data_IF_364220317604
#
_entry.id   IF_364220317604
#
_cell.length_a   1.000
_cell.length_b   1.000
_cell.length_c   1.000
_cell.angle_alpha   90.00
_cell.angle_beta   90.00
_cell.angle_gamma   90.00
#
_symmetry.space_group_name_H-M   'P 1'
#
loop_
_entity.id
_entity.type
_entity.pdbx_description
1 polymer ?
#
# COMPACT_ATOMS: atom_id res chain seq x y z
N UNK A 1 41.29 -1.77 -0.94
CA UNK A 1 40.05 -1.99 -0.04
C UNK A 1 39.10 -2.48 -0.91
N UNK A 2 38.60 -1.75 -2.14
CA UNK A 2 36.84 -2.06 -2.66
C UNK A 2 37.22 -3.04 -3.44
N UNK A 3 38.44 -3.45 -4.37
CA UNK A 3 39.19 -4.49 -5.04
C UNK A 3 38.32 -6.10 -4.91
N UNK A 4 38.12 -7.16 -3.51
CA UNK A 4 37.90 -7.90 -3.01
C UNK A 4 36.20 -7.34 -2.82
N UNK A 5 35.61 -6.35 -2.14
CA UNK A 5 34.41 -6.00 -2.57
C UNK A 5 33.61 -6.29 -3.71
N UNK A 6 34.02 -5.63 -5.13
CA UNK A 6 33.91 -5.55 -6.13
C UNK A 6 33.81 -6.68 -6.88
N UNK A 7 34.98 -7.90 -6.23
CA UNK A 7 34.57 -9.12 -7.17
C UNK A 7 33.66 -9.88 -6.93
N UNK A 8 33.27 -9.57 -5.72
CA UNK A 8 31.92 -10.40 -4.69
C UNK A 8 30.63 -9.76 -5.04
N UNK A 9 30.17 -8.01 -5.21
CA UNK A 9 28.95 -7.78 -5.79
C UNK A 9 28.68 -7.79 -7.26
N UNK A 10 30.30 -8.36 -8.15
CA UNK A 10 30.03 -8.64 -9.16
C UNK A 10 29.39 -9.93 -9.71
N UNK A 11 29.83 -10.68 -8.61
CA UNK A 11 29.52 -11.87 -8.74
C UNK A 11 28.09 -12.48 -8.64
N UNK A 12 27.97 -11.61 -7.46
CA UNK A 12 26.61 -11.53 -6.57
C UNK A 12 25.66 -10.79 -7.86
N UNK A 13 26.01 -9.80 -8.74
CA UNK A 13 24.63 -9.43 -9.56
C UNK A 13 24.63 -10.24 -10.85
N UNK A 14 25.80 -10.99 -11.26
CA UNK A 14 26.09 -12.31 -12.60
C UNK A 14 25.16 -13.02 -11.90
N UNK A 15 24.72 -13.70 -11.03
CA UNK A 15 24.05 -15.07 -9.89
C UNK A 15 22.83 -14.55 -10.28
N UNK A 16 22.11 -13.12 -10.04
CA UNK A 16 21.00 -12.91 -10.01
C UNK A 16 20.26 -12.48 -11.42
N UNK A 17 21.26 -12.06 -12.57
CA UNK A 17 20.94 -11.92 -14.11
C UNK A 17 20.68 -13.37 -14.37
N UNK A 18 21.95 -14.17 -13.78
CA UNK A 18 21.67 -15.72 -14.36
C UNK A 18 20.20 -16.29 -13.95
N UNK A 19 19.99 -16.07 -12.47
CA UNK A 19 18.47 -16.48 -12.11
C UNK A 19 17.09 -15.56 -12.36
N UNK A 20 17.24 -14.98 -13.56
CA UNK A 20 16.40 -14.63 -14.07
C UNK A 20 16.13 -12.98 -13.18
N UNK A 21 16.36 -12.85 -11.73
CA UNK A 21 16.07 -11.79 -10.70
C UNK A 21 16.30 -10.61 -10.94
N UNK A 22 17.27 -10.12 -11.96
CA UNK A 22 17.83 -8.81 -12.28
C UNK A 22 16.34 -7.80 -12.41
N UNK A 23 16.44 -6.89 -11.71
CA UNK A 23 14.78 -6.02 -12.01
C UNK A 23 15.72 -4.68 -12.66
N UNK A 24 15.17 -4.47 -13.96
CA UNK A 24 15.41 -3.31 -14.76
C UNK A 24 14.49 -1.65 -14.59
N UNK A 25 14.57 -0.75 -14.06
CA UNK A 25 13.94 0.41 -14.14
C UNK A 25 13.12 0.60 -15.45
N UNK A 26 12.29 0.97 -16.10
CA UNK A 26 11.76 1.67 -16.61
C UNK A 26 11.15 2.74 -16.88
N UNK A 27 11.78 4.00 -17.67
CA UNK A 27 12.23 5.16 -17.68
C UNK A 27 10.76 5.41 -18.29
N UNK A 28 9.64 6.31 -17.59
CA UNK A 28 8.39 7.13 -17.75
C UNK A 28 8.97 8.33 -17.87
N UNK A 29 8.26 8.92 -19.65
CA UNK A 29 8.63 10.01 -19.92
C UNK A 29 7.54 10.96 -20.45
N UNK A 30 6.41 10.70 -19.25
CA UNK A 30 5.40 11.99 -18.97
C UNK A 30 5.14 11.87 -17.63
N UNK A 31 3.54 12.49 -17.63
CA UNK A 31 3.37 12.92 -15.69
C UNK A 31 2.75 10.91 -15.90
N UNK A 32 2.51 10.64 -14.63
CA UNK A 32 1.72 9.34 -14.05
C UNK A 32 0.18 10.02 -14.45
N UNK A 33 0.02 8.75 -14.97
CA UNK A 33 -1.62 8.73 -15.32
C UNK A 33 -1.65 7.07 -15.93
N UNK A 34 -3.03 7.41 -16.05
CA UNK A 34 -4.13 6.06 -16.81
C UNK A 34 -3.18 5.26 -18.50
N UNK A 35 -2.70 6.45 -19.13
CA UNK A 35 -1.69 6.27 -20.16
C UNK A 35 -0.55 6.95 -20.03
N UNK A 36 0.86 6.25 -20.57
CA UNK A 36 2.07 7.16 -20.38
C UNK A 36 2.66 6.97 -21.40
N UNK A 37 3.85 7.61 -21.29
CA UNK A 37 5.25 7.38 -21.97
C UNK A 37 6.01 6.48 -21.91
N UNK A 38 6.58 5.05 -22.45
CA UNK A 38 7.85 4.60 -22.21
C UNK A 38 8.29 4.06 -23.50
N UNK A 39 9.41 4.54 -23.59
CA UNK A 39 10.48 4.36 -24.71
C UNK A 39 10.15 5.17 -25.93
N UNK A 40 9.30 6.38 -25.71
CA UNK A 40 8.93 7.11 -27.05
C UNK A 40 7.64 6.28 -27.56
N UNK A 41 7.25 5.23 -26.39
CA UNK A 41 5.69 5.00 -26.95
C UNK A 41 4.56 4.83 -26.01
N UNK A 42 3.55 4.88 -26.43
CA UNK A 42 2.17 5.69 -25.49
C UNK A 42 1.38 3.93 -25.13
N UNK A 43 1.58 3.74 -23.85
CA UNK A 43 1.24 2.42 -23.27
C UNK A 43 0.14 2.91 -22.46
N UNK A 44 -0.72 1.87 -22.33
CA UNK A 44 -1.82 1.82 -20.84
C UNK A 44 -1.50 1.07 -19.70
N UNK A 45 -1.05 2.45 -18.65
CA UNK A 45 -0.69 2.03 -17.33
C UNK A 45 -1.22 1.24 -16.28
N UNK A 46 -1.50 -0.19 -16.09
CA UNK A 46 -1.66 -0.85 -15.62
C UNK A 46 -1.26 -1.65 -13.70
N UNK A 47 0.06 -0.70 -13.59
CA UNK A 47 0.68 -0.88 -12.55
C UNK A 47 1.01 -0.05 -11.28
N UNK A 48 0.50 1.45 -11.52
CA UNK A 48 0.28 2.46 -11.03
C UNK A 48 -0.27 2.26 -9.57
N UNK A 49 0.01 2.31 -8.49
CA UNK A 49 -1.14 2.60 -6.88
C UNK A 49 -1.95 3.79 -7.02
N UNK A 50 -2.04 3.81 -7.98
CA UNK A 50 -3.09 5.34 -8.28
C UNK A 50 -4.74 5.20 -8.43
N UNK A 51 -5.18 4.68 -7.32
CA UNK A 51 -6.41 4.19 -7.64
C UNK A 51 -7.19 5.16 -7.93
N UNK A 52 -7.52 6.56 -7.40
CA UNK A 52 -8.29 7.10 -7.69
C UNK A 52 -8.33 8.13 -8.58
N UNK A 53 -7.10 7.37 -9.76
CA UNK A 53 -6.76 8.80 -10.17
C UNK A 53 -5.99 9.98 -10.21
N UNK A 54 -5.67 10.26 -9.07
CA UNK A 54 -5.42 11.79 -8.74
C UNK A 54 -3.69 12.24 -8.95
N UNK A 55 -3.19 11.53 -9.18
CA UNK A 55 -1.75 11.87 -9.17
C UNK A 55 -0.81 12.38 -10.11
N UNK A 56 -2.20 12.83 -11.53
CA UNK A 56 -1.86 14.09 -12.15
C UNK A 56 -3.21 14.88 -12.13
N UNK A 57 -3.95 14.51 -11.34
CA UNK A 57 -5.36 15.96 -11.20
C UNK A 57 -4.69 16.91 -10.94
N UNK A 58 -5.56 18.18 -12.08
CA UNK A 58 -5.14 19.29 -12.16
C UNK A 58 -5.28 20.26 -10.59
N UNK A 59 -6.17 19.87 -9.94
CA UNK A 59 -6.61 20.58 -8.57
C UNK A 59 -5.64 20.43 -7.56
N UNK A 60 -4.82 19.36 -7.85
CA UNK A 60 -3.80 18.60 -6.69
C UNK A 60 -2.49 19.47 -7.29
N UNK A 61 -2.40 19.21 -8.24
CA UNK A 61 -0.93 20.25 -8.72
C UNK A 61 -0.90 21.90 -9.02
N UNK A 62 -2.89 22.66 -9.11
CA UNK A 62 -3.13 24.19 -8.30
C UNK A 62 -2.74 24.09 -6.63
N UNK A 63 -3.31 23.64 -6.32
CA UNK A 63 -3.47 23.29 -4.45
C UNK A 63 -1.96 23.31 -4.10
N UNK A 64 -0.99 22.19 -4.89
CA UNK A 64 0.85 21.46 -4.24
C UNK A 64 1.37 23.72 -4.33
N UNK A 65 1.09 23.95 -5.98
CA UNK A 65 1.40 25.13 -6.50
C UNK A 65 1.32 26.39 -5.79
N UNK A 66 0.38 26.38 -5.32
CA UNK A 66 -0.13 27.54 -4.21
C UNK A 66 0.99 27.40 -2.74
N UNK A 67 0.39 26.62 -2.43
CA UNK A 67 0.84 25.86 -0.86
C UNK A 67 2.62 26.29 -1.01
N UNK A 68 2.99 26.29 -2.07
CA UNK A 68 4.56 26.14 -2.30
C UNK A 68 5.09 27.62 -2.40
N UNK A 69 3.73 28.38 -3.14
CA UNK A 69 4.10 29.83 -3.01
C UNK A 69 3.90 30.08 -1.77
N UNK A 70 3.05 29.92 -0.83
CA UNK A 70 2.58 30.81 0.30
C UNK A 70 3.33 30.37 1.53
N UNK A 71 3.67 28.97 1.27
CA UNK A 71 4.70 28.30 2.68
C UNK A 71 6.31 28.08 2.44
N UNK A 72 6.54 27.86 1.15
CA UNK A 72 7.78 27.90 0.60
C UNK A 72 7.88 26.51 0.16
N UNK A 73 9.07 25.87 -0.46
CA UNK A 73 9.67 24.91 -0.99
C UNK A 73 9.81 23.73 -0.06
N UNK A 74 10.74 23.91 0.85
CA UNK A 74 10.59 22.68 1.91
C UNK A 74 10.96 23.25 3.18
N UNK A 75 11.12 22.23 4.34
CA UNK A 75 11.27 22.99 5.78
C UNK A 75 12.44 23.24 6.29
N UNK A 76 13.29 22.19 5.29
CA UNK A 76 14.90 22.54 6.42
C UNK A 76 14.88 21.88 7.85
N UNK A 77 14.13 21.40 8.33
CA UNK A 77 14.13 20.95 9.52
C UNK A 77 13.07 19.88 9.70
N UNK A 78 13.26 18.54 11.27
CA UNK A 78 12.48 17.91 11.70
C UNK A 78 11.29 18.83 12.53
N UNK A 79 10.31 17.67 12.51
CA UNK A 79 9.36 18.35 13.09
C UNK A 79 9.32 18.94 14.38
N UNK A 80 9.96 18.54 15.31
CA UNK A 80 9.93 19.09 16.63
C UNK A 80 11.04 20.62 17.07
N UNK A 81 11.91 20.53 15.88
CA UNK A 81 12.90 21.37 15.97
C UNK A 81 12.15 22.85 15.38
N UNK A 82 11.92 22.74 14.39
CA UNK A 82 11.42 24.27 13.16
C UNK A 82 10.80 23.86 11.95
N UNK A 83 10.38 22.41 11.92
CA UNK A 83 9.95 21.78 11.21
C UNK A 83 8.03 21.46 11.17
N UNK A 84 7.67 22.40 11.71
CA UNK A 84 5.87 22.06 12.04
C UNK A 84 5.38 23.25 11.67
N UNK A 85 4.59 23.62 10.26
CA UNK A 85 3.93 24.72 10.23
C UNK A 85 1.99 24.59 10.55
N UNK A 86 1.39 25.11 10.52
CA UNK A 86 -0.16 25.22 10.82
C UNK A 86 -0.34 24.00 9.85
N UNK A 87 -0.02 24.22 8.59
CA UNK A 87 -0.46 23.47 7.66
C UNK A 87 -0.74 21.58 7.83
N UNK A 88 0.70 21.23 8.62
CA UNK A 88 0.99 20.13 9.01
C UNK A 88 0.22 19.78 9.98
N UNK A 89 -0.90 20.37 10.88
CA UNK A 89 -1.55 20.21 11.89
C UNK A 89 -3.02 20.59 10.73
N UNK A 90 -2.92 20.99 9.89
CA UNK A 90 -4.54 20.59 9.36
C UNK A 90 -4.47 19.52 9.10
N UNK A 91 -3.08 18.88 8.06
CA UNK A 91 -3.26 17.35 7.53
C UNK A 91 -3.96 16.71 8.30
N UNK A 92 -3.25 16.58 9.88
CA UNK A 92 -3.32 15.64 10.68
C UNK A 92 -4.52 15.55 11.18
N UNK A 93 -5.23 16.66 11.16
CA UNK A 93 -6.54 16.67 11.46
C UNK A 93 -7.73 16.36 10.51
N UNK A 94 -7.39 16.35 9.18
CA UNK A 94 -7.98 15.86 8.31
C UNK A 94 -8.05 14.35 7.80
N UNK A 95 -6.71 13.94 8.48
CA UNK A 95 -6.56 12.40 8.25
C UNK A 95 -7.86 11.81 9.65
N UNK A 96 -7.18 12.49 10.78
CA UNK A 96 -8.00 11.99 11.85
C UNK A 96 -9.72 11.93 11.77
N UNK A 97 -10.01 12.70 10.99
CA UNK A 97 -11.76 12.93 10.54
C UNK A 97 -12.30 11.93 10.02
N UNK A 98 -11.06 11.93 8.67
CA UNK A 98 -11.28 10.64 6.93
C UNK A 98 -11.19 9.31 8.17
N UNK A 99 -10.46 9.08 9.20
CA UNK A 99 -10.22 7.84 9.70
C UNK A 99 -11.46 7.53 10.91
N UNK A 100 -12.06 8.50 11.47
CA UNK A 100 -12.60 8.46 13.05
C UNK A 100 -11.72 8.45 13.82
N UNK A 101 -10.50 8.67 14.34
CA UNK A 101 -9.59 8.77 15.18
C UNK A 101 -9.88 10.00 15.98
N UNK A 102 -8.60 9.93 16.99
CA UNK A 102 -8.34 11.06 17.78
C UNK A 102 -7.84 11.88 17.23
N UNK A 103 -6.56 11.10 16.82
CA UNK A 103 -5.24 12.04 16.18
C UNK A 103 -4.38 11.31 15.49
N UNK A 104 -3.35 12.19 14.43
CA UNK A 104 -2.29 11.67 13.86
C UNK A 104 -1.57 12.40 14.13
N UNK A 105 -0.25 11.20 13.10
CA UNK A 105 0.89 11.97 13.54
C UNK A 105 1.76 11.68 11.39
N UNK A 106 2.36 12.66 10.98
CA UNK A 106 3.20 12.41 10.00
C UNK A 106 4.17 12.15 9.83
N UNK A 107 4.67 11.19 8.46
CA UNK A 107 5.79 10.71 8.24
C UNK A 107 6.37 10.75 7.16
N UNK A 108 7.50 11.01 6.48
CA UNK A 108 8.06 10.98 4.85
C UNK A 108 7.09 9.62 4.25
N UNK A 109 7.18 8.97 4.38
CA UNK A 109 6.36 7.31 3.90
C UNK A 109 5.56 6.31 4.92
N UNK A 110 4.91 5.71 4.55
CA UNK A 110 4.02 5.02 5.23
C UNK A 110 5.28 3.29 5.89
N UNK A 111 6.17 3.72 5.02
CA UNK A 111 7.19 2.51 5.52
C UNK A 111 7.92 3.01 6.60
N UNK A 112 8.24 4.48 7.08
CA UNK A 112 8.90 4.77 8.20
C UNK A 112 7.59 4.93 9.27
N UNK A 113 5.81 5.37 8.52
CA UNK A 113 5.37 5.21 9.78
C UNK A 113 5.16 3.47 10.46
N UNK A 114 5.32 2.70 9.98
CA UNK A 114 5.36 1.51 9.68
C UNK A 114 6.43 0.87 11.30
N UNK A 115 8.06 1.51 10.07
CA UNK A 115 9.09 1.32 11.35
C UNK A 115 8.96 2.09 12.31
N UNK A 116 8.34 2.95 12.38
CA UNK A 116 8.22 3.76 14.01
C UNK A 116 7.42 3.47 15.07
N UNK A 117 6.48 2.44 14.65
CA UNK A 117 5.12 2.26 15.91
C UNK A 117 5.81 1.34 17.06
N UNK A 118 6.29 0.23 16.60
CA UNK A 118 6.49 -0.62 17.59
C UNK A 118 7.59 -0.74 18.47
N UNK A 119 8.70 -0.11 18.12
CA UNK A 119 9.78 0.12 19.32
C UNK A 119 9.03 1.33 20.88
N UNK A 120 8.53 2.06 19.88
CA UNK A 120 8.45 3.39 21.18
C UNK A 120 7.26 2.66 21.84
N UNK A 121 6.43 2.19 21.71
CA UNK A 121 5.10 1.45 22.36
C UNK A 121 5.34 0.04 22.93
N UNK A 122 6.77 -0.74 22.83
CA UNK A 122 6.76 -1.85 23.28
C UNK A 122 7.83 -2.32 23.90
N UNK A 123 8.33 -3.30 24.99
CA UNK A 123 9.49 -3.36 25.12
C UNK A 123 9.43 -4.91 25.07
N UNK A 124 10.63 -5.77 25.53
CA UNK A 124 10.60 -7.19 25.58
C UNK A 124 9.61 -7.94 26.91
N UNK A 125 9.14 -7.34 27.37
CA UNK A 125 7.69 -7.77 28.29
C UNK A 125 6.52 -8.23 27.28
N UNK A 126 6.48 -7.41 26.24
CA UNK A 126 5.13 -7.20 25.19
C UNK A 126 5.52 -8.10 24.27
N UNK A 127 4.45 -8.75 23.43
CA UNK A 127 4.22 -9.33 22.17
C UNK A 127 3.41 -8.71 21.14
N UNK A 128 4.26 -9.31 19.57
CA UNK A 128 3.53 -8.22 18.14
C UNK A 128 2.71 -9.97 18.08
N UNK A 129 2.04 -9.93 17.62
CA UNK A 129 1.23 -11.10 16.26
C UNK A 129 0.98 -10.60 15.29
N UNK A 130 2.01 -10.84 14.15
CA UNK A 130 1.85 -10.43 12.48
C UNK A 130 1.42 -11.05 12.04
N UNK A 131 0.50 -11.02 10.94
CA UNK A 131 0.12 -11.72 9.80
C UNK A 131 1.19 -12.17 8.97
N UNK A 132 1.19 -12.92 8.62
CA UNK A 132 2.91 -14.21 7.42
C UNK A 132 2.51 -13.17 6.53
N UNK A 133 2.04 -12.45 5.55
CA UNK A 133 2.33 -11.86 4.34
C UNK A 133 1.90 -10.29 4.35
N UNK A 134 2.04 -9.51 6.20
CA UNK A 134 2.25 -8.20 6.21
C UNK A 134 3.33 -7.56 5.59
N UNK A 135 3.49 -6.03 4.84
CA UNK A 135 4.26 -5.35 4.07
C UNK A 135 5.38 -5.30 4.81
N UNK A 136 6.80 -5.47 3.85
CA UNK A 136 7.96 -4.91 4.18
C UNK A 136 8.19 -4.55 5.06
N UNK A 137 7.58 -3.43 5.48
CA UNK A 137 7.76 -2.23 6.31
C UNK A 137 7.53 -2.64 7.56
N UNK A 138 6.49 -3.14 7.96
CA UNK A 138 5.57 -3.91 8.99
C UNK A 138 6.68 -5.02 9.90
N UNK A 139 7.06 -5.78 9.05
CA UNK A 139 8.19 -7.16 9.13
C UNK A 139 9.14 -6.01 9.40
N UNK A 140 9.79 -5.14 8.79
CA UNK A 140 10.98 -4.39 9.15
C UNK A 140 11.25 -3.94 10.78
N UNK A 141 9.60 -2.99 10.89
CA UNK A 141 9.47 -2.78 12.02
C UNK A 141 9.54 -3.49 13.30
N UNK A 142 8.74 -4.81 13.00
CA UNK A 142 8.72 -5.70 14.25
C UNK A 142 10.06 -6.39 14.43
N UNK A 143 11.02 -5.84 13.65
CA UNK A 143 12.60 -6.71 13.80
C UNK A 143 12.99 -5.81 14.29
N UNK A 144 12.92 -4.57 14.38
CA UNK A 144 13.56 -3.36 15.54
C UNK A 144 13.30 -3.36 16.63
N UNK A 145 12.03 -3.76 16.99
CA UNK A 145 11.54 -3.84 18.24
C UNK A 145 12.11 -5.32 18.98
N UNK A 146 12.29 -4.83 20.27
CA UNK A 146 12.60 -6.36 21.27
C UNK A 146 11.38 -7.41 21.61
N UNK A 147 10.48 -6.62 21.65
CA UNK A 147 9.29 -7.46 22.11
C UNK A 147 9.21 -8.85 21.40
N UNK A 148 8.65 -10.01 22.20
CA UNK A 148 8.65 -11.13 21.47
C UNK A 148 7.51 -11.29 20.18
N UNK A 149 7.86 -11.97 19.31
CA UNK A 149 7.17 -11.70 17.65
C UNK A 149 6.63 -13.15 17.98
N UNK A 150 5.02 -13.39 17.42
CA UNK A 150 4.67 -14.46 17.01
C UNK A 150 4.10 -14.35 15.37
N UNK A 151 4.04 -14.61 14.48
CA UNK A 151 3.26 -15.03 13.38
C UNK A 151 2.49 -15.88 12.92
N UNK A 152 1.20 -15.60 12.61
CA UNK A 152 0.15 -16.55 12.05
C UNK A 152 0.27 -16.37 10.26
N UNK A 153 -0.46 -17.30 10.21
CA UNK A 153 -0.68 -17.67 8.62
C UNK A 153 -1.78 -16.50 8.06
N UNK A 154 -1.95 -16.05 6.67
CA UNK A 154 -2.35 -15.07 5.94
C UNK A 154 -3.89 -15.45 6.42
N UNK A 155 -4.70 -14.25 7.00
CA UNK A 155 -5.97 -14.09 7.42
C UNK A 155 -6.35 -15.50 8.05
N UNK A 156 -5.74 -16.69 8.84
CA UNK A 156 -6.39 -17.72 9.39
C UNK A 156 -6.48 -17.27 10.85
N UNK A 157 -7.52 -17.27 11.31
CA UNK A 157 -8.65 -17.09 12.67
C UNK A 157 -7.77 -17.89 13.72
N UNK A 158 -8.23 -19.23 13.47
CA UNK A 158 -7.49 -20.37 13.99
C UNK A 158 -6.12 -20.26 14.61
N UNK A 159 -4.93 -19.98 13.38
CA UNK A 159 -3.99 -20.05 14.01
C UNK A 159 -3.53 -18.40 14.76
N UNK A 160 -4.25 -17.79 14.21
CA UNK A 160 -4.13 -15.83 15.19
C UNK A 160 -4.38 -16.58 16.83
N UNK A 161 -5.57 -17.17 16.97
CA UNK A 161 -6.26 -17.42 18.11
C UNK A 161 -4.85 -18.09 18.91
N UNK A 162 -4.21 -18.99 18.34
CA UNK A 162 -3.28 -20.33 18.98
C UNK A 162 -1.88 -18.84 19.51
N UNK A 163 -1.58 -18.36 18.30
CA UNK A 163 -0.89 -17.17 18.69
C UNK A 163 -1.07 -16.24 20.10
N UNK A 164 -1.92 -16.01 20.02
CA UNK A 164 -2.77 -15.29 20.98
C UNK A 164 -2.65 -15.74 22.36
N UNK A 165 -3.19 -17.30 22.67
CA UNK A 165 -3.14 -18.09 23.98
C UNK A 165 -1.63 -18.15 23.96
N UNK A 166 -0.72 -18.37 23.28
CA UNK A 166 1.05 -18.66 23.59
C UNK A 166 1.21 -17.33 24.45
N UNK A 167 0.90 -16.15 23.75
CA UNK A 167 1.16 -14.97 24.20
C UNK A 167 0.43 -14.32 25.58
N UNK A 168 -0.08 -15.12 26.38
CA UNK A 168 -0.73 -14.54 27.39
C UNK A 168 -0.03 -14.37 28.77
N UNK A 169 1.28 -14.82 28.55
CA UNK A 169 2.14 -14.76 29.58
C UNK A 169 2.88 -12.95 29.42
N UNK A 170 2.89 -12.37 28.00
CA UNK A 170 3.48 -11.06 27.71
C UNK A 170 2.45 -10.12 28.46
N UNK A 171 2.98 -8.72 28.69
CA UNK A 171 2.39 -7.73 29.29
C UNK A 171 1.01 -7.21 28.53
N UNK A 172 2.05 -6.88 27.50
CA UNK A 172 0.91 -6.04 25.88
C UNK A 172 0.87 -6.89 25.19
N UNK A 173 0.22 -7.19 24.20
CA UNK A 173 -0.27 -7.70 22.92
C UNK A 173 -0.62 -7.02 21.47
N UNK A 174 -0.39 -7.04 20.52
CA UNK A 174 -0.56 -6.03 19.25
C UNK A 174 -0.64 -7.17 18.42
N UNK A 175 -2.21 -7.22 17.80
CA UNK A 175 -2.31 -7.98 16.36
C UNK A 175 -1.88 -6.87 15.47
N UNK A 176 -1.02 -7.38 14.20
CA UNK A 176 -1.01 -6.31 13.25
C UNK A 176 -0.94 -6.98 12.31
N UNK A 177 -1.99 -6.59 10.94
CA UNK A 177 -2.05 -6.62 9.59
C UNK A 177 -2.38 -5.89 8.44
N UNK A 178 -2.02 -5.88 7.24
CA UNK A 178 -2.52 -5.02 6.27
C UNK A 178 -4.14 -5.08 5.91
N UNK A 179 -4.42 -4.41 5.76
CA UNK A 179 -5.68 -4.34 5.50
C UNK A 179 -6.32 -4.87 4.05
N UNK A 180 -5.85 -4.91 3.41
CA UNK A 180 -5.66 -5.14 1.91
C UNK A 180 -3.66 -5.83 1.66
N UNK A 181 -3.92 -6.97 1.26
CA UNK A 181 -2.69 -7.79 1.16
C UNK A 181 -2.53 -7.22 -0.78
N UNK A 182 -1.23 -6.12 -0.37
CA UNK A 182 -0.85 -6.02 -1.91
C UNK A 182 -0.67 -6.86 -3.08
N UNK A 183 -0.15 -7.86 -2.53
CA UNK A 183 0.06 -8.91 -4.13
C UNK A 183 -0.99 -9.79 -4.21
N UNK A 184 -2.28 -9.86 -3.41
CA UNK A 184 -3.03 -10.67 -3.53
C UNK A 184 -4.51 -10.12 -4.08
N UNK A 185 -4.58 -8.78 -3.09
CA UNK A 185 -5.73 -8.12 -2.93
C UNK A 185 -6.63 -7.96 -2.14
N UNK A 186 -6.51 -9.46 -0.98
CA UNK A 186 -7.40 -10.39 0.08
C UNK A 186 -7.19 -8.75 0.93
N UNK A 187 -8.56 -9.10 1.48
CA UNK A 187 -8.61 -8.46 2.76
C UNK A 187 -8.61 -9.16 3.88
N UNK A 188 -8.37 -8.27 5.10
CA UNK A 188 -7.77 -8.80 6.21
C UNK A 188 -9.42 -8.98 6.95
N UNK A 189 -10.04 -10.33 7.65
CA UNK A 189 -11.35 -10.12 7.99
C UNK A 189 -11.44 -9.62 9.50
N UNK A 190 -11.00 -8.25 9.40
CA UNK A 190 -10.89 -7.44 10.37
C UNK A 190 -11.75 -7.57 11.38
N UNK A 191 -13.71 -7.55 11.46
CA UNK A 191 -14.03 -8.25 12.16
C UNK A 191 -13.41 -9.22 13.30
N UNK A 192 -13.75 -10.43 13.05
CA UNK A 192 -13.02 -11.67 13.78
C UNK A 192 -11.72 -11.25 14.21
N UNK A 193 -11.02 -10.64 13.68
CA UNK A 193 -9.41 -10.01 14.36
C UNK A 193 -10.14 -9.40 16.11
N UNK A 194 -11.07 -7.98 15.80
CA UNK A 194 -10.98 -7.42 16.58
C UNK A 194 -12.10 -8.25 17.92
N UNK A 195 -12.60 -9.51 17.25
CA UNK A 195 -13.59 -10.24 17.94
C UNK A 195 -12.24 -10.98 18.97
N UNK A 196 -11.12 -11.59 18.70
CA UNK A 196 -10.12 -12.17 18.71
C UNK A 196 -9.51 -11.18 19.94
N UNK A 197 -9.00 -10.14 19.65
CA UNK A 197 -8.29 -9.00 20.43
C UNK A 197 -9.24 -8.24 21.48
N UNK A 198 -10.50 -8.48 21.43
CA UNK A 198 -11.33 -8.25 22.61
C UNK A 198 -11.31 -9.65 23.77
N UNK A 199 -11.58 -10.49 22.98
CA UNK A 199 -11.55 -12.10 23.77
C UNK A 199 -9.87 -12.53 24.81
N UNK A 200 -8.69 -11.76 23.88
CA UNK A 200 -7.56 -11.81 24.27
C UNK A 200 -6.59 -10.67 25.33
N UNK A 201 -7.46 -9.51 25.22
CA UNK A 201 -7.06 -8.20 25.63
C UNK A 201 -5.56 -7.43 24.81
N UNK A 202 -5.77 -7.66 23.85
CA UNK A 202 -4.76 -7.27 22.73
C UNK A 202 -5.05 -5.87 21.66
N UNK A 203 -4.48 -5.00 21.53
CA UNK A 203 -4.45 -4.12 20.49
C UNK A 203 -4.37 -4.01 19.16
N UNK A 204 -5.14 -3.54 18.07
CA UNK A 204 -5.42 -4.02 16.99
C UNK A 204 -4.85 -2.73 15.96
N UNK A 205 -3.54 -3.39 14.93
CA UNK A 205 -3.10 -2.35 14.08
C UNK A 205 -3.64 -2.46 12.78
N UNK A 206 -3.76 -1.59 11.81
CA UNK A 206 -4.27 -2.05 10.75
C UNK A 206 -2.89 -1.42 9.96
N UNK A 207 -2.62 -1.50 8.75
CA UNK A 207 -2.08 -0.79 7.46
C UNK A 207 -3.11 -0.76 6.06
N UNK A 208 -3.72 0.46 5.85
CA UNK A 208 -4.49 0.95 5.21
C UNK A 208 -3.91 1.00 3.65
N UNK A 209 -2.97 1.34 3.87
CA UNK A 209 -2.24 1.41 2.33
C UNK A 209 -3.09 1.19 1.27
N UNK A 210 -3.04 0.27 0.84
CA UNK A 210 -4.44 0.09 -0.22
C UNK A 210 -5.78 -0.27 -0.17
N UNK A 211 -6.21 -0.10 0.71
CA UNK A 211 -7.54 -0.09 1.65
C UNK A 211 -8.16 1.55 1.62
N UNK A 212 -7.56 2.08 2.15
CA UNK A 212 -8.16 3.61 2.26
C UNK A 212 -8.34 4.45 1.14
N UNK A 213 -9.59 4.52 0.58
CA UNK A 213 -9.55 5.19 -0.83
C UNK A 213 -9.81 4.34 -1.54
N UNK A 214 -10.43 3.28 -1.18
CA UNK A 214 -10.59 1.85 -2.46
C UNK A 214 -11.88 0.92 -2.08
N UNK A 215 -11.85 0.17 -0.67
CA UNK A 215 -12.75 -0.41 -0.05
C UNK A 215 -13.55 -0.12 0.65
N UNK A 216 -14.18 -0.48 1.12
CA UNK A 216 -15.79 -0.01 1.81
C UNK A 216 -16.91 0.88 1.25
N UNK A 217 -18.17 0.70 1.54
CA UNK A 217 -19.29 1.48 0.73
C UNK A 217 -18.69 3.03 0.43
N UNK A 218 -17.88 4.08 0.99
CA UNK A 218 -17.69 5.28 0.61
C UNK A 218 -15.84 5.08 0.69
N UNK A 219 -15.21 4.04 0.75
CA UNK A 219 -13.84 4.29 0.60
C UNK A 219 -13.46 4.47 1.59
N UNK A 220 -13.91 4.52 2.64
CA UNK A 220 -12.85 4.73 3.87
C UNK A 220 -12.44 3.58 4.76
N UNK A 221 -11.76 2.42 3.96
CA UNK A 221 -11.05 1.28 4.09
C UNK A 221 -11.79 -0.01 4.65
N UNK A 222 -10.85 -0.66 5.47
CA UNK A 222 -11.39 -2.27 5.62
C UNK A 222 -12.40 -1.93 7.17
N UNK A 223 -12.18 -1.12 7.87
CA UNK A 223 -13.26 -0.81 9.08
C UNK A 223 -14.44 -0.11 8.65
N UNK A 224 -14.81 0.42 7.59
CA UNK A 224 -16.01 0.90 6.99
C UNK A 224 -16.90 -0.67 6.43
N UNK A 225 -15.85 -1.55 5.38
CA UNK A 225 -16.08 -2.64 5.31
C UNK A 225 -16.47 -3.59 5.92
N UNK A 226 -16.07 -3.61 7.15
CA UNK A 226 -16.26 -5.03 8.27
C UNK A 226 -16.85 -4.32 9.60
N UNK A 227 -17.14 -3.50 9.22
CA UNK A 227 -18.02 -2.08 10.39
C UNK A 227 -16.92 -2.32 12.03
N UNK A 228 -16.04 -2.25 11.64
CA UNK A 228 -15.32 -2.51 12.81
C UNK A 228 -14.70 -0.63 13.46
N UNK A 229 -15.06 0.02 13.03
CA UNK A 229 -15.02 1.61 13.88
C UNK A 229 -15.18 1.53 14.94
N UNK A 230 -13.92 2.50 15.88
CA UNK A 230 -13.88 2.06 17.23
C UNK A 230 -13.06 1.32 17.92
N UNK A 231 -13.06 0.04 17.04
CA UNK A 231 -12.40 -1.17 17.67
C UNK A 231 -11.03 -1.44 17.06
N UNK A 232 -10.49 -0.71 16.34
CA UNK A 232 -8.48 -0.69 15.77
C UNK A 232 -8.22 0.73 16.67
N UNK A 233 -7.06 0.29 17.30
CA UNK A 233 -6.42 1.25 18.00
C UNK A 233 -5.37 2.37 16.89
N UNK A 234 -4.32 1.46 16.09
CA UNK A 234 -3.85 2.14 15.43
C UNK A 234 -3.88 1.96 13.78
N UNK A 235 -4.09 2.78 13.29
CA UNK A 235 -4.13 2.47 11.19
C UNK A 235 -2.81 3.10 10.82
N UNK A 236 -2.62 2.79 10.03
CA UNK A 236 -1.02 3.37 9.36
C UNK A 236 -1.49 3.38 7.86
N UNK A 237 -1.05 4.24 7.32
CA UNK A 237 -1.43 4.29 5.30
C UNK A 237 -0.51 5.70 4.99
N UNK A 238 -1.05 5.94 3.75
CA UNK A 238 0.39 6.26 2.65
C UNK A 238 -0.40 7.47 1.74
N UNK A 239 0.09 8.32 1.58
CA UNK A 239 -0.40 9.31 0.72
C UNK A 239 0.00 9.41 -1.04
N UNK A 240 0.85 8.01 -0.51
CA UNK A 240 1.70 7.90 -1.90
C UNK A 240 1.02 6.86 -3.20
N UNK A 241 -0.67 6.62 -2.87
CA UNK A 241 -1.64 5.41 -3.63
C UNK A 241 -2.18 6.57 -3.70
N UNK A 242 -3.91 6.34 -3.65
CA UNK A 242 -4.77 6.24 -3.60
C UNK A 242 -5.16 8.32 -3.01
N UNK A 243 -4.93 8.60 -2.11
CA UNK A 243 -4.39 9.99 -1.56
C UNK A 243 -3.69 10.31 -2.49
N UNK A 244 -3.17 10.74 -3.64
CA UNK A 244 -2.78 11.37 -4.44
C UNK A 244 -1.31 11.15 -5.03
N UNK A 245 -0.85 10.26 -4.83
CA UNK A 245 0.34 9.43 -5.65
C UNK A 245 1.41 9.86 -5.08
N UNK A 246 1.72 11.12 -4.57
CA UNK A 246 3.62 11.58 -4.61
C UNK A 246 4.01 10.81 -3.39
N UNK A 247 4.33 11.37 -2.21
CA UNK A 247 4.86 10.65 -0.96
C UNK A 247 4.18 11.50 0.19
N UNK A 248 4.60 10.19 1.54
CA UNK A 248 4.00 10.75 2.49
C UNK A 248 3.20 9.64 3.44
N UNK A 249 3.43 9.60 4.99
CA UNK A 249 2.97 8.21 5.53
C UNK A 249 2.06 9.00 6.33
N UNK A 250 1.51 8.58 7.65
CA UNK A 250 0.79 8.83 8.51
C UNK A 250 0.26 7.35 9.41
N UNK A 251 0.27 7.56 10.78
CA UNK A 251 -0.13 6.93 11.83
C UNK A 251 -1.25 7.39 12.42
N UNK A 252 -2.34 6.98 12.36
CA UNK A 252 -3.86 7.60 13.25
C UNK A 252 -4.02 6.86 14.23
N UNK A 253 -5.02 7.20 15.11
CA UNK A 253 -5.56 6.26 16.08
C UNK A 253 -5.28 6.98 17.82
N UNK A 254 -5.28 6.21 18.66
CA UNK A 254 -5.74 6.93 20.11
C UNK A 254 -4.56 7.70 20.08
N UNK A 255 -4.94 8.71 21.13
CA UNK A 255 -4.48 9.86 21.21
C UNK A 255 -3.12 9.82 22.09
N UNK A 256 -2.95 9.24 23.36
CA UNK A 256 -1.99 8.69 24.19
C UNK A 256 -0.87 8.16 23.18
N UNK A 257 -1.38 7.05 22.02
CA UNK A 257 -0.55 6.29 21.17
C UNK A 257 0.45 7.47 20.58
N UNK A 258 -0.78 8.27 20.07
CA UNK A 258 0.35 9.33 18.98
C UNK A 258 0.91 10.36 19.48
N UNK A 259 0.81 10.68 20.95
CA UNK A 259 1.60 11.43 21.53
C UNK A 259 2.46 10.91 22.36
N UNK A 260 2.38 9.71 22.08
CA UNK A 260 3.98 9.00 22.89
C UNK A 260 5.02 8.90 21.36
N UNK A 261 4.17 8.30 20.17
CA UNK A 261 5.36 8.47 19.29
C UNK A 261 5.60 9.71 18.24
N UNK A 262 5.27 11.01 19.22
CA UNK A 262 5.76 12.10 18.79
C UNK A 262 6.97 12.31 19.88
N UNK A 263 7.42 11.42 20.53
CA UNK A 263 8.18 11.60 21.91
C UNK A 263 9.59 10.75 21.43
N UNK A 264 9.01 9.62 20.58
CA UNK A 264 9.81 8.37 20.62
C UNK A 264 10.11 7.75 19.45
N UNK A 265 9.12 8.21 18.39
CA UNK A 265 9.64 7.59 17.16
C UNK A 265 10.43 8.22 16.15
N UNK A 266 11.85 7.43 16.41
CA UNK A 266 13.09 7.75 15.55
C UNK A 266 12.49 8.56 14.35
N UNK A 267 12.26 7.55 13.23
CA UNK A 267 11.68 7.88 11.48
C UNK A 267 10.40 8.99 12.00
N UNK A 268 10.02 9.90 13.16
CA UNK A 268 9.63 11.09 13.12
C UNK A 268 10.66 12.03 13.34
N UNK A 269 11.25 11.71 14.27
CA UNK A 269 11.97 12.97 15.33
C UNK A 269 13.17 13.18 14.27
N UNK A 270 13.87 12.08 13.33
CA UNK A 270 15.36 12.49 12.22
C UNK A 270 14.92 12.56 11.54
N UNK A 271 13.44 12.57 10.49
CA UNK A 271 13.65 13.31 9.15
C UNK A 271 13.12 14.12 9.17
N UNK A 272 13.38 14.72 8.30
CA UNK A 272 12.80 16.14 7.27
C UNK A 272 11.38 15.97 7.27
N UNK A 273 10.49 16.71 8.01
CA UNK A 273 9.19 17.24 7.40
C UNK A 273 8.95 17.58 5.89
N UNK A 274 7.22 16.95 5.77
CA UNK A 274 7.20 16.78 4.64
C UNK A 274 6.94 18.50 4.23
N UNK A 275 7.55 18.46 2.93
CA UNK A 275 7.30 19.90 2.37
C UNK A 275 5.88 20.35 1.86
N UNK A 276 5.69 21.95 1.91
CA UNK A 276 4.22 22.26 1.71
C UNK A 276 3.49 21.76 0.49
N UNK A 277 4.13 21.69 -0.43
CA UNK A 277 3.37 21.28 -1.95
C UNK A 277 2.56 19.68 -1.66
N UNK A 278 3.65 18.94 -0.87
CA UNK A 278 2.64 17.63 -0.45
C UNK A 278 1.75 17.79 0.34
N UNK A 279 1.86 18.40 1.57
CA UNK A 279 0.98 18.63 2.39
C UNK A 279 -0.56 19.75 1.91
N UNK A 280 -0.23 20.63 0.93
CA UNK A 280 -1.31 21.68 -0.25
C UNK A 280 -2.06 20.32 -0.62
N UNK A 281 -1.65 19.27 -1.85
CA UNK A 281 -2.08 18.40 -2.72
C UNK A 281 -2.92 17.50 -1.58
N UNK A 282 -2.48 17.38 -0.76
CA UNK A 282 -2.77 15.76 1.06
C UNK A 282 -4.11 16.67 1.15
N UNK A 283 -4.42 18.21 1.38
CA UNK A 283 -5.39 18.90 2.10
C UNK A 283 -6.56 18.80 0.90
N UNK A 284 -5.90 18.76 -0.28
CA UNK A 284 -6.74 18.73 -1.58
C UNK A 284 -7.83 17.74 -1.73
N UNK A 285 -6.88 16.40 -1.77
CA UNK A 285 -7.39 14.85 -1.84
C UNK A 285 -8.23 15.06 -0.59
N UNK A 286 -8.39 15.44 0.81
CA UNK A 286 -9.24 15.11 2.08
C UNK A 286 -10.18 15.73 1.25
N UNK A 287 -10.45 16.83 0.88
CA UNK A 287 -11.39 17.62 0.55
C UNK A 287 -12.25 17.45 -0.45
N UNK A 288 -11.73 16.57 -1.61
CA UNK A 288 -12.47 16.35 -2.60
C UNK A 288 -13.25 14.71 -2.25
N UNK A 289 -12.14 14.09 -1.62
CA UNK A 289 -13.15 12.68 -0.45
C UNK A 289 -14.21 13.35 0.16
N UNK A 290 -14.34 14.40 0.72
CA UNK A 290 -15.11 14.52 1.55
C UNK A 290 -16.53 15.13 1.28
N UNK A 291 -16.29 15.42 -0.06
CA UNK A 291 -17.30 16.70 -1.09
C UNK A 291 -18.03 15.08 -2.09
N UNK A 292 -17.26 14.10 -2.77
CA UNK A 292 -17.97 13.10 -3.78
C UNK A 292 -17.41 12.09 -3.46
N UNK A 293 -18.06 10.73 -3.41
CA UNK A 293 -18.08 9.41 -3.91
C UNK A 293 -17.71 9.43 -5.15
N UNK A 294 -17.54 10.12 -6.28
CA UNK A 294 -17.71 9.94 -7.37
C UNK A 294 -16.11 8.98 -8.26
N UNK A 295 -15.39 9.26 -7.74
CA UNK A 295 -14.12 8.87 -7.55
C UNK A 295 -13.82 7.31 -7.67
N UNK A 296 -14.59 7.43 -6.19
CA UNK A 296 -14.56 5.83 -5.78
C UNK A 296 -15.32 5.01 -6.16
N UNK A 297 -16.89 5.36 -6.52
CA UNK A 297 -17.91 4.48 -7.16
C UNK A 297 -17.46 4.39 -8.71
N UNK A 298 -16.79 4.90 -9.56
CA UNK A 298 -15.86 5.30 -10.81
C UNK A 298 -15.07 4.25 -10.53
N UNK A 299 -14.03 4.26 -9.51
CA UNK A 299 -13.25 2.65 -9.66
C UNK A 299 -13.60 1.35 -8.85
N UNK A 300 -14.68 1.51 -7.90
CA UNK A 300 -15.41 0.08 -8.09
C UNK A 300 -16.49 -0.24 -8.97
N UNK A 301 -16.59 0.27 -10.43
CA UNK A 301 -17.92 -0.06 -11.52
C UNK A 301 -16.35 -0.60 -12.27
N UNK A 302 -14.81 0.42 -12.56
CA UNK A 302 -13.96 -0.48 -13.34
C UNK A 302 -13.32 -1.92 -12.81
N UNK A 303 -13.23 -1.87 -11.65
CA UNK A 303 -12.63 -3.00 -10.80
C UNK A 303 -13.88 -4.28 -11.02
N UNK A 304 -15.24 -4.16 -10.92
CA UNK A 304 -16.15 -5.49 -10.95
C UNK A 304 -16.29 -5.45 -12.64
N UNK A 305 -16.39 -4.38 -13.71
CA UNK A 305 -16.20 -4.63 -14.98
C UNK A 305 -15.24 -5.34 -15.78
N UNK A 306 -13.46 -5.28 -14.97
CA UNK A 306 -12.57 -5.71 -15.31
C UNK A 306 -12.27 -7.25 -15.04
N UNK A 307 -12.76 -7.11 -13.35
CA UNK A 307 -12.68 -8.99 -13.10
C UNK A 307 -13.93 -9.45 -13.56
N UNK A 308 -14.85 -9.06 -13.81
CA UNK A 308 -16.08 -10.21 -14.44
C UNK A 308 -15.80 -10.28 -16.09
N UNK A 309 -15.27 -9.31 -16.60
CA UNK A 309 -14.78 -9.58 -18.17
C UNK A 309 -13.37 -10.97 -18.27
N UNK A 310 -12.77 -10.63 -17.35
CA UNK A 310 -11.52 -11.70 -17.45
C UNK A 310 -11.92 -12.89 -17.05
N UNK A 311 -12.94 -12.85 -15.77
CA UNK A 311 -12.99 -13.87 -15.23
C UNK A 311 -13.95 -15.45 -16.45
N UNK A 312 -14.76 -14.14 -17.26
CA UNK A 312 -15.67 -14.58 -18.18
C UNK A 312 -14.73 -15.20 -19.26
N UNK A 313 -13.65 -14.49 -19.40
CA UNK A 313 -12.28 -15.28 -20.42
C UNK A 313 -12.03 -16.29 -20.18
N UNK A 314 -12.15 -16.79 -18.53
CA UNK A 314 -11.71 -17.97 -18.41
C UNK A 314 -9.99 -17.61 -17.58
N UNK A 315 -9.76 -16.32 -17.26
CA UNK A 315 -8.73 -16.34 -16.97
C UNK A 315 -8.84 -16.66 -15.07
N UNK A 316 -7.56 -17.02 -14.58
CA UNK A 316 -8.25 -17.42 -12.47
C UNK A 316 -7.44 -16.20 -12.02
N UNK A 317 -8.54 -15.66 -11.67
CA UNK A 317 -8.10 -14.41 -10.45
C UNK A 317 -9.06 -14.36 -9.41
N UNK A 318 -7.81 -14.35 -8.33
CA UNK A 318 -7.98 -14.40 -6.76
C UNK A 318 -9.42 -13.43 -6.71
N UNK A 319 -9.95 -13.83 -5.45
CA UNK A 319 -11.65 -13.26 -5.24
C UNK A 319 -10.94 -12.18 -4.21
N UNK A 320 -11.58 -11.23 -4.70
CA UNK A 320 -10.99 -9.53 -4.30
C UNK A 320 -12.15 -8.68 -4.06
N UNK A 321 -12.42 -7.78 -3.26
CA UNK A 321 -13.12 -6.29 -3.05
C UNK A 321 -12.23 -4.72 -3.11
N UNK A 322 -11.20 -5.49 -3.16
CA UNK A 322 -10.01 -4.52 -3.57
C UNK A 322 -10.08 -3.88 -5.37
N UNK A 323 -9.12 -2.53 -6.02
CA UNK A 323 -8.63 -2.99 -6.89
C UNK A 323 -7.46 -3.19 -7.39
N UNK A 324 -6.75 -4.13 -6.90
CA UNK A 324 -5.73 -5.19 -7.18
C UNK A 324 -6.51 -6.29 -7.72
N UNK A 325 -6.19 -6.69 -8.90
CA UNK A 325 -6.61 -8.12 -9.96
C UNK A 325 -5.54 -8.84 -10.11
N UNK A 326 -5.42 -9.76 -9.00
CA UNK A 326 -3.97 -11.19 -9.40
C UNK A 326 -4.38 -12.03 -10.26
N UNK A 327 -3.98 -11.71 -11.74
CA UNK A 327 -4.43 -12.85 -12.84
C UNK A 327 -3.24 -13.70 -12.48
N UNK A 328 -3.59 -14.92 -11.92
CA UNK A 328 -2.69 -16.35 -11.59
C UNK A 328 -2.14 -17.29 -12.91
N UNK A 329 -0.79 -16.85 -12.91
CA UNK A 329 0.14 -17.89 -14.05
C UNK A 329 1.35 -18.49 -12.89
N UNK A 330 1.02 -18.64 -12.02
CA UNK A 330 1.47 -19.91 -10.99
C UNK A 330 3.50 -19.91 -11.43
N UNK A 331 3.87 -20.23 -13.06
CA UNK A 331 4.72 -20.35 -13.41
C UNK A 331 5.85 -18.73 -13.66
N UNK A 332 6.58 -18.96 -12.80
CA UNK A 332 7.84 -17.72 -13.04
C UNK A 332 8.16 -16.78 -14.16
N UNK A 333 8.39 -18.19 -15.13
CA UNK A 333 8.78 -17.64 -16.26
C UNK A 333 7.82 -17.11 -17.42
N UNK A 334 6.94 -17.97 -17.30
CA UNK A 334 5.36 -17.41 -17.92
C UNK A 334 5.17 -16.09 -17.74
N UNK A 335 5.32 -15.67 -16.61
CA UNK A 335 4.70 -14.49 -15.82
C UNK A 335 5.52 -13.40 -16.53
N UNK A 336 7.17 -13.56 -16.19
CA UNK A 336 7.53 -12.52 -17.16
C UNK A 336 7.31 -12.60 -18.38
N UNK A 337 7.49 -13.95 -19.41
CA UNK A 337 7.26 -13.81 -20.93
C UNK A 337 5.68 -13.06 -21.24
N UNK A 338 4.84 -13.38 -20.13
CA UNK A 338 3.28 -13.11 -20.18
C UNK A 338 3.56 -11.39 -20.32
N UNK A 339 4.12 -11.15 -19.10
CA UNK A 339 4.27 -9.47 -18.90
C UNK A 339 4.95 -8.16 -20.22
N UNK A 340 6.18 -9.28 -20.66
CA UNK A 340 6.37 -8.43 -21.67
C UNK A 340 5.91 -8.61 -23.12
N UNK A 341 4.72 -9.20 -23.13
CA UNK A 341 4.22 -10.13 -24.26
C UNK A 341 2.92 -8.70 -24.19
N UNK A 342 2.37 -8.52 -23.14
CA UNK A 342 1.44 -7.70 -23.11
C UNK A 342 1.70 -5.87 -23.00
N UNK A 343 3.50 -5.76 -22.66
CA UNK A 343 3.80 -4.35 -23.21
C UNK A 343 3.90 -4.39 -24.87
N UNK A 344 4.55 -5.42 -25.28
CA UNK A 344 4.15 -5.66 -26.98
C UNK A 344 2.94 -4.73 -27.74
N UNK A 345 1.63 -5.03 -26.68
CA UNK A 345 -0.07 -4.64 -26.91
C UNK A 345 -0.24 -3.67 -26.44
N UNK A 346 1.06 -2.78 -26.00
CA UNK A 346 0.92 -1.45 -25.60
C UNK A 346 0.36 -1.01 -24.12
N UNK A 347 0.24 -2.53 -23.30
CA UNK A 347 -0.40 -2.39 -21.83
C UNK A 347 0.75 -3.15 -21.20
N UNK A 348 1.32 -1.97 -20.10
CA UNK A 348 2.20 -1.38 -18.80
C UNK A 348 1.77 -2.39 -17.96
N UNK A 349 2.01 -3.68 -17.64
CA UNK A 349 1.80 -4.72 -16.67
C UNK A 349 3.17 -5.29 -16.01
N UNK A 350 2.75 -5.24 -14.74
CA UNK A 350 4.64 -6.09 -14.27
C UNK A 350 4.17 -7.83 -13.64
N UNK A 351 4.77 -8.71 -13.91
CA UNK A 351 4.47 -10.33 -13.49
C UNK A 351 5.69 -10.08 -12.14
N UNK A 352 4.80 -10.54 -11.12
CA UNK A 352 5.55 -10.61 -9.93
C UNK A 352 5.40 -12.75 -9.53
N UNK A 353 6.99 -13.07 -8.92
CA UNK A 353 6.65 -14.29 -8.33
C UNK A 353 7.91 -14.19 -7.39
N UNK A 354 8.79 -15.24 -7.17
CA UNK A 354 9.44 -15.25 -5.66
C UNK A 354 10.70 -14.87 -6.10
N UNK A 355 11.11 -13.98 -5.18
CA UNK A 355 10.82 -13.97 -3.88
C UNK A 355 9.97 -13.28 -3.47
N UNK A 356 8.79 -12.18 -4.52
CA UNK A 356 7.90 -11.03 -3.96
C UNK A 356 6.86 -11.69 -3.52
N UNK A 357 6.61 -13.27 -3.72
CA UNK A 357 5.26 -14.15 -4.01
C UNK A 357 5.96 -15.08 -3.82
N UNK A 358 4.99 -16.26 -2.93
CA UNK A 358 4.88 -17.60 -3.12
C UNK A 358 5.75 -18.19 -4.06
N UNK A 359 6.61 -19.53 -3.81
CA UNK A 359 6.99 -20.19 -5.32
C UNK A 359 5.42 -20.99 -5.46
N UNK A 360 5.83 -20.98 -6.61
CA UNK A 360 4.05 -21.76 -8.00
C UNK A 360 3.35 -20.61 -7.38
N UNK A 361 3.48 -19.57 -7.54
CA UNK A 361 1.90 -18.11 -6.86
C UNK A 361 2.47 -17.06 -7.98
N UNK A 362 3.21 -17.18 -9.13
CA UNK A 362 3.54 -16.29 -10.19
C UNK A 362 2.03 -15.76 -10.50
N UNK A 363 2.10 -14.52 -11.30
CA UNK A 363 1.04 -13.93 -11.46
C UNK A 363 1.27 -12.34 -11.97
N UNK A 364 0.75 -12.03 -13.14
CA UNK A 364 0.46 -10.42 -13.36
C UNK A 364 -0.43 -9.97 -12.33
N UNK A 365 0.10 -8.38 -11.51
CA UNK A 365 -0.80 -7.98 -10.39
C UNK A 365 -1.48 -6.82 -11.50
N UNK A 366 -2.85 -7.12 -11.97
CA UNK A 366 -3.34 -5.57 -12.18
C UNK A 366 -4.11 -4.25 -11.03
N UNK A 367 -3.55 -3.34 -11.72
CA UNK A 367 -4.11 -2.04 -10.58
C UNK A 367 -5.11 -1.58 -11.44
N UNK A 368 -6.44 -1.61 -11.40
CA UNK A 368 -7.32 -0.48 -11.64
C UNK A 368 -7.61 0.54 -11.09
N UNK A 369 -8.04 1.67 -12.19
CA UNK A 369 -7.91 3.13 -11.38
C UNK A 369 -9.72 3.82 -11.96
N UNK A 370 -9.99 4.40 -10.55
CA UNK A 370 -10.92 5.53 -11.41
C UNK A 370 -10.38 6.40 -12.86
N UNK A 371 -9.27 6.38 -12.87
CA UNK A 371 -8.86 7.19 -14.34
C UNK A 371 -9.01 6.42 -15.57
N UNK A 372 -9.25 5.08 -15.26
CA UNK A 372 -9.38 4.26 -16.16
C UNK A 372 -10.57 4.64 -17.36
N UNK A 373 -10.98 4.56 -18.54
CA UNK A 373 -11.77 4.68 -19.55
C UNK A 373 -12.40 3.08 -19.44
N UNK A 374 -13.33 3.34 -20.02
CA UNK A 374 -13.89 1.79 -21.17
C UNK A 374 -13.33 1.52 -21.66
N UNK A 375 -12.95 2.03 -22.60
CA UNK A 375 -12.13 1.66 -24.14
C UNK A 375 -10.56 0.88 -23.53
N UNK A 376 -9.87 1.96 -22.41
CA UNK A 376 -8.96 1.55 -21.95
C UNK A 376 -9.28 0.06 -21.25
N UNK A 377 -9.95 -0.33 -20.41
CA UNK A 377 -10.40 -1.32 -19.96
C UNK A 377 -10.74 -2.42 -21.17
N UNK A 378 -11.48 -2.27 -22.55
CA UNK A 378 -11.50 -2.95 -22.96
C UNK A 378 -10.17 -3.88 -23.90
N UNK A 379 -9.37 -2.80 -23.97
CA UNK A 379 -8.19 -2.71 -24.82
C UNK A 379 -7.38 -3.67 -24.11
N UNK A 380 -7.62 -3.56 -22.57
CA UNK A 380 -6.43 -4.22 -21.64
C UNK A 380 -7.18 -5.49 -21.60
N UNK A 381 -8.45 -6.04 -21.35
CA UNK A 381 -8.76 -7.42 -21.46
C UNK A 381 -8.66 -7.92 -22.92
N UNK A 382 -8.84 -7.42 -23.41
CA UNK A 382 -8.09 -8.15 -25.32
C UNK A 382 -6.82 -8.34 -25.52
N UNK A 383 -5.89 -7.15 -25.08
CA UNK A 383 -4.81 -8.00 -25.00
C UNK A 383 -4.45 -9.04 -23.73
N UNK A 384 -5.23 -9.21 -22.51
CA UNK A 384 -4.90 -10.20 -21.83
C UNK A 384 -5.66 -12.14 -22.91
N UNK A 385 -6.46 -11.38 -23.17
CA UNK A 385 -7.05 -12.53 -23.83
C UNK A 385 -6.19 -13.10 -25.56
N UNK A 386 -5.91 -12.00 -25.70
CA UNK A 386 -4.65 -12.64 -27.34
C UNK A 386 -3.55 -13.50 -26.36
N UNK A 387 -2.76 -12.43 -25.61
CA UNK A 387 -1.28 -12.92 -24.92
C UNK A 387 -2.27 -14.45 -24.28
N UNK A 388 -2.97 -14.85 -23.44
CA UNK A 388 -2.95 -15.96 -23.00
C UNK A 388 -3.47 -16.86 -23.85
N UNK A 389 -4.13 -16.91 -25.10
CA UNK A 389 -4.36 -17.49 -26.12
C UNK A 389 -3.11 -17.98 -26.71
N UNK A 390 -2.15 -17.29 -27.15
CA UNK A 390 -0.40 -16.97 -27.93
C UNK A 390 0.33 -18.29 -26.83
N UNK A 391 0.10 -17.84 -25.91
CA UNK A 391 1.04 -18.76 -24.43
C UNK A 391 0.15 -19.74 -23.78
N UNK A 392 -0.88 -20.31 -24.91
CA UNK A 392 -1.28 -21.77 -23.92
C UNK A 392 -2.31 -21.04 -22.65
N UNK A 393 -2.71 -20.05 -21.90
CA UNK A 393 -2.94 -19.52 -20.32
C UNK A 393 -4.76 -19.98 -20.47
N UNK A 394 -4.94 -19.36 -22.20
CA UNK A 394 -6.39 -19.88 -22.11
C UNK A 394 -6.75 -21.00 -23.46
N UNK A 395 -7.65 -21.74 -23.35
CA UNK A 395 -8.29 -22.87 -24.14
C UNK A 395 -8.68 -22.39 -25.28
#
# INVERSE_FOLDING_TARGET
MYGKMKEHLSRTLAEIREAGLYKEERLIESSQYASIQVAGKEVLNFCANNYLGLANDPRLIEASSKMMQERGFGMASVRFICGTQDIHKQLEAAISDYFKTEDTILYAACFDANGGVFEPLLTDEDAIISDALNHASIIDGVRLCKAKRYRYANADMADLERCLQEAQAQRFRIIVTDGVFSMDGNVAPLDKICDLAEKYDALVMVDESHSAGVVGETGHGVSELTGTYGRVDIYTGTLGKAFGGAMGGFTTGRKEIIDLLRQRSRPYLFSNSLAPCIIGASLEVFRILKESNELHDKLVENVNYFRDRMMAAGFDIKPTQSAICAVMLYDARLSQVFAARMQEEGIYVTGFYYPVVPKDQARIRVQISAAHTREQLDKCIAAFIKVGKDLNVLK
#
